data_IF_562544176173
#
_entry.id   IF_562544176173
#
_cell.length_a   1.000
_cell.length_b   1.000
_cell.length_c   1.000
_cell.angle_alpha   90.00
_cell.angle_beta   90.00
_cell.angle_gamma   90.00
#
_symmetry.space_group_name_H-M   'P 1'
#
loop_
_entity.id
_entity.type
_entity.pdbx_description
1 polymer ?
#
# COMPACT_ATOMS: atom_id res chain seq x y z
N UNK A 1 -7.92 9.77 -17.50
CA UNK A 1 -6.44 9.32 -17.52
C UNK A 1 -6.19 8.02 -16.68
N UNK A 2 -5.70 6.61 -17.12
CA UNK A 2 -5.70 5.61 -15.96
C UNK A 2 -4.03 5.20 -16.21
N UNK A 3 -3.19 4.53 -15.48
CA UNK A 3 -2.40 4.34 -14.88
C UNK A 3 -2.45 2.76 -13.80
N UNK A 4 -1.44 2.02 -14.45
CA UNK A 4 -1.18 0.71 -13.54
C UNK A 4 -0.27 0.91 -12.57
N UNK A 5 -0.80 0.19 -11.62
CA UNK A 5 -0.01 -0.47 -10.45
C UNK A 5 -0.02 -1.68 -9.77
N UNK A 6 1.28 -2.11 -9.34
CA UNK A 6 1.85 -3.04 -9.84
C UNK A 6 1.09 -4.27 -8.58
N UNK A 7 0.30 -4.88 -8.27
CA UNK A 7 -0.57 -5.85 -8.38
C UNK A 7 0.18 -7.18 -7.16
N UNK A 8 1.31 -7.65 -7.90
CA UNK A 8 1.70 -8.40 -6.84
C UNK A 8 2.85 -8.02 -5.83
N UNK A 9 2.28 -9.03 -5.20
CA UNK A 9 3.07 -9.04 -3.46
C UNK A 9 4.46 -9.69 -3.27
N UNK A 10 4.64 -10.85 -4.06
CA UNK A 10 5.91 -11.11 -4.74
C UNK A 10 7.10 -10.83 -4.86
N UNK A 11 8.33 -10.39 -4.17
CA UNK A 11 9.73 -9.55 -5.05
C UNK A 11 10.36 -10.02 -5.80
N UNK A 12 10.40 -11.32 -5.97
CA UNK A 12 10.79 -11.83 -7.12
C UNK A 12 10.26 -12.01 -8.63
N UNK A 13 8.66 -11.67 -8.64
CA UNK A 13 8.10 -11.38 -9.91
C UNK A 13 7.93 -9.70 -10.19
N UNK A 14 8.70 -9.05 -8.98
CA UNK A 14 8.57 -7.52 -9.40
C UNK A 14 9.89 -7.25 -10.27
N UNK A 15 9.30 -6.02 -11.21
CA UNK A 15 10.11 -5.57 -11.74
C UNK A 15 10.65 -4.91 -11.05
N UNK A 16 12.38 -3.89 -11.37
CA UNK A 16 13.04 -3.23 -10.73
C UNK A 16 11.73 -1.70 -10.55
N UNK A 17 11.61 -1.24 -12.03
CA UNK A 17 10.50 -0.31 -11.80
C UNK A 17 9.31 -0.49 -10.77
N UNK A 18 8.33 -1.66 -10.83
CA UNK A 18 7.75 -2.01 -9.49
C UNK A 18 8.18 -2.51 -8.45
N UNK A 19 9.09 -2.90 -7.79
CA UNK A 19 9.52 -2.47 -6.61
C UNK A 19 9.60 -0.87 -6.32
N UNK A 20 10.35 0.07 -7.13
CA UNK A 20 10.44 0.99 -6.96
C UNK A 20 9.28 2.47 -7.06
N UNK A 21 8.04 1.63 -7.87
CA UNK A 21 6.94 2.39 -7.33
C UNK A 21 6.05 2.23 -6.31
N UNK A 22 6.27 0.47 -5.89
CA UNK A 22 6.27 0.32 -4.57
C UNK A 22 6.71 1.44 -2.88
N UNK A 23 7.84 1.15 -3.24
CA UNK A 23 8.98 2.01 -2.68
C UNK A 23 8.08 3.39 -2.36
N UNK A 24 8.21 4.57 -3.84
CA UNK A 24 7.52 5.89 -4.28
C UNK A 24 6.22 6.10 -3.42
N UNK A 25 5.32 5.30 -3.21
CA UNK A 25 4.09 5.05 -3.15
C UNK A 25 4.20 5.41 -1.09
N UNK A 26 5.21 4.64 -0.97
CA UNK A 26 4.96 4.85 0.65
C UNK A 26 6.05 5.94 1.28
N UNK A 27 6.62 6.45 0.51
CA UNK A 27 8.01 7.94 0.84
C UNK A 27 7.67 9.27 0.27
N UNK A 28 7.97 9.98 1.43
CA UNK A 28 7.74 11.77 1.02
C UNK A 28 8.81 11.72 -0.06
N UNK A 29 8.22 13.03 -0.38
CA UNK A 29 9.32 13.40 -1.92
C UNK A 29 10.33 13.95 -1.18
N UNK A 30 11.96 13.88 -1.70
CA UNK A 30 12.81 14.84 -0.86
C UNK A 30 12.72 16.59 -1.52
N UNK A 31 11.69 16.61 -2.62
CA UNK A 31 11.85 17.98 -3.24
C UNK A 31 11.26 19.19 -3.15
N UNK A 32 10.00 18.42 -2.14
CA UNK A 32 8.53 19.06 -1.22
C UNK A 32 8.24 18.30 -0.14
N UNK A 33 7.99 19.44 0.60
CA UNK A 33 7.60 19.56 2.07
C UNK A 33 6.60 18.35 2.23
N UNK A 34 5.13 18.57 1.19
CA UNK A 34 3.76 18.64 1.29
C UNK A 34 3.35 16.93 1.17
N UNK A 35 4.53 16.57 0.03
CA UNK A 35 4.25 15.10 -0.56
C UNK A 35 4.69 13.96 0.44
N UNK A 36 3.74 13.52 0.76
CA UNK A 36 4.34 12.48 1.82
C UNK A 36 4.25 10.56 0.90
N UNK A 37 4.41 10.24 -0.39
CA UNK A 37 3.93 9.34 -1.25
C UNK A 37 4.00 9.74 -2.57
N UNK A 38 3.99 9.22 -3.70
CA UNK A 38 3.51 8.87 -5.20
C UNK A 38 2.41 8.76 -5.30
N UNK A 39 1.70 9.64 -5.69
CA UNK A 39 0.53 9.63 -5.97
C UNK A 39 0.14 10.50 -7.29
N UNK A 40 -1.25 9.96 -8.28
CA UNK A 40 -1.72 10.67 -9.01
C UNK A 40 -2.34 11.73 -8.97
N UNK A 41 -2.07 12.82 -10.20
CA UNK A 41 -2.95 14.02 -10.20
C UNK A 41 -4.33 13.78 -10.19
N UNK A 42 -4.98 15.13 -9.87
CA UNK A 42 -6.88 15.46 -9.52
C UNK A 42 -6.86 14.45 -10.81
N UNK A 43 -8.24 13.88 -11.05
CA UNK A 43 -8.89 13.10 -12.13
C UNK A 43 -7.91 11.82 -12.72
N UNK A 44 -6.95 11.39 -12.25
CA UNK A 44 -6.40 10.39 -13.15
C UNK A 44 -6.44 9.14 -11.84
N UNK A 45 -7.07 8.09 -12.67
CA UNK A 45 -7.16 6.47 -11.97
C UNK A 45 -6.36 5.38 -12.27
N UNK A 46 -5.79 5.30 -10.99
CA UNK A 46 -5.30 4.17 -10.87
C UNK A 46 -5.23 2.77 -10.74
N UNK A 47 -5.47 1.70 -11.48
CA UNK A 47 -5.80 0.12 -11.24
C UNK A 47 -4.54 -0.67 -11.14
N UNK A 48 -5.35 -1.60 -10.97
CA UNK A 48 -3.88 -2.62 -10.65
C UNK A 48 -3.90 -3.62 -11.77
N UNK A 49 -2.76 -3.67 -11.87
CA UNK A 49 -2.00 -5.05 -13.14
C UNK A 49 -2.56 -6.07 -13.31
N UNK A 50 -3.61 -6.72 -12.44
CA UNK A 50 -3.72 -8.08 -12.23
C UNK A 50 -4.91 -8.80 -12.97
N UNK A 51 -5.53 -7.81 -14.13
CA UNK A 51 -6.30 -8.26 -14.78
C UNK A 51 -7.70 -7.68 -14.33
N UNK A 52 -7.29 -7.40 -12.97
CA UNK A 52 -9.18 -7.68 -12.04
C UNK A 52 -9.68 -6.01 -12.69
N UNK A 53 -9.25 -5.13 -13.83
CA UNK A 53 -9.54 -4.16 -13.76
C UNK A 53 -10.56 -4.01 -15.08
N UNK A 54 -10.91 -5.13 -15.31
CA UNK A 54 -12.22 -5.66 -16.12
C UNK A 54 -14.00 -5.62 -14.90
N UNK A 55 -14.43 -5.04 -15.10
CA UNK A 55 -16.33 -5.02 -14.60
C UNK A 55 -16.60 -5.39 -13.43
N UNK A 56 -16.84 -4.11 -13.12
CA UNK A 56 -17.90 -3.87 -11.86
C UNK A 56 -19.17 -3.71 -12.76
N UNK A 57 -19.79 -3.58 -13.88
CA UNK A 57 -21.02 -3.81 -14.64
C UNK A 57 -20.78 -3.78 -15.93
N UNK A 58 -19.60 -5.03 -16.30
CA UNK A 58 -19.78 -4.95 -18.26
C UNK A 58 -20.26 -6.93 -18.38
N UNK A 59 -20.60 -7.51 -17.25
CA UNK A 59 -20.74 -9.20 -17.84
C UNK A 59 -21.89 -9.28 -18.07
N UNK A 60 -23.03 -8.29 -18.90
CA UNK A 60 -24.15 -8.60 -19.17
C UNK A 60 -24.17 -7.93 -20.74
N UNK A 61 -22.97 -8.41 -21.77
CA UNK A 61 -23.24 -7.22 -23.27
C UNK A 61 -22.50 -8.24 -24.01
N UNK A 62 -22.47 -9.66 -23.99
CA UNK A 62 -22.11 -10.44 -24.64
C UNK A 62 -23.06 -11.41 -25.32
N UNK A 63 -23.68 -10.94 -26.14
CA UNK A 63 -24.21 -11.47 -27.38
C UNK A 63 -24.13 -11.16 -28.46
N UNK A 64 -23.13 -11.55 -29.11
CA UNK A 64 -22.62 -11.43 -30.47
C UNK A 64 -21.35 -10.14 -30.93
N UNK A 65 -20.53 -10.19 -31.20
CA UNK A 65 -19.97 -10.37 -32.56
C UNK A 65 -18.62 -10.20 -32.65
N UNK A 66 -18.29 -11.14 -33.50
CA UNK A 66 -17.03 -11.57 -34.04
C UNK A 66 -16.34 -10.14 -34.62
N UNK A 67 -15.26 -9.51 -34.47
CA UNK A 67 -14.12 -8.81 -34.77
C UNK A 67 -12.70 -8.24 -34.10
N UNK A 68 -11.66 -8.30 -34.30
CA UNK A 68 -10.60 -8.18 -34.20
C UNK A 68 -9.93 -7.92 -33.00
N UNK A 69 -9.20 -8.97 -32.72
CA UNK A 69 -8.30 -8.88 -31.80
C UNK A 69 -7.13 -7.29 -31.44
N UNK A 70 -7.64 -6.55 -31.07
CA UNK A 70 -6.47 -5.80 -30.72
C UNK A 70 -7.08 -5.10 -28.71
N UNK A 71 -6.45 -6.39 -27.96
CA UNK A 71 -5.93 -6.39 -26.52
C UNK A 71 -6.00 -5.43 -26.32
N UNK A 72 -6.79 -4.85 -25.22
CA UNK A 72 -6.21 -3.33 -24.87
C UNK A 72 -4.53 -3.61 -24.46
N UNK A 73 -4.02 -2.27 -24.76
CA UNK A 73 -2.67 -2.67 -24.06
C UNK A 73 -2.64 -1.76 -22.68
N UNK A 74 -2.30 -2.88 -21.60
CA UNK A 74 -2.05 -2.58 -20.72
C UNK A 74 -1.73 -0.88 -19.91
N UNK A 75 -2.40 0.04 -19.08
CA UNK A 75 -2.16 1.14 -18.90
C UNK A 75 -0.56 1.18 -18.54
N UNK A 76 -0.01 2.41 -18.56
CA UNK A 76 1.14 2.71 -18.31
C UNK A 76 1.48 2.57 -16.46
N UNK A 77 2.48 2.45 -16.33
CA UNK A 77 3.08 2.81 -14.90
C UNK A 77 3.13 4.19 -14.31
N UNK A 78 2.38 4.52 -13.30
CA UNK A 78 2.58 5.99 -12.95
C UNK A 78 4.18 6.49 -12.75
N UNK A 79 4.90 7.03 -13.57
CA UNK A 79 6.42 7.45 -12.97
C UNK A 79 6.56 8.98 -12.70
N UNK A 80 5.54 9.47 -12.64
CA UNK A 80 5.67 11.00 -12.05
C UNK A 80 4.29 11.21 -10.94
N UNK A 81 4.93 11.48 -9.79
CA UNK A 81 4.31 12.41 -9.11
C UNK A 81 2.92 13.84 -9.22
N UNK A 82 2.10 13.72 -8.39
CA UNK A 82 1.32 14.93 -8.75
C UNK A 82 2.05 16.20 -8.25
N UNK A 83 2.61 16.04 -7.51
CA UNK A 83 4.27 17.12 -6.79
C UNK A 83 5.05 17.65 -8.01
N UNK A 84 4.80 16.28 -9.02
CA UNK A 84 6.07 16.82 -10.49
C UNK A 84 7.30 16.41 -10.25
N UNK A 85 7.47 15.62 -9.27
CA UNK A 85 8.76 14.69 -8.59
C UNK A 85 8.64 13.15 -9.13
N UNK A 86 9.37 12.33 -9.75
CA UNK A 86 9.93 10.88 -10.24
C UNK A 86 9.93 9.96 -8.56
N UNK A 87 9.90 8.83 -9.16
CA UNK A 87 10.26 8.15 -8.26
C UNK A 87 11.60 7.75 -7.55
N UNK A 88 12.23 8.54 -7.98
CA UNK A 88 13.87 8.86 -7.58
C UNK A 88 13.36 9.65 -5.81
N UNK A 89 12.85 10.88 -6.44
CA UNK A 89 12.82 11.86 -5.10
C UNK A 89 11.67 11.11 -4.35
N UNK A 90 11.13 10.47 -4.72
CA UNK A 90 10.47 9.62 -4.19
C UNK A 90 11.09 8.43 -2.78
N UNK A 91 12.24 8.25 -2.70
CA UNK A 91 12.84 7.44 -1.84
C UNK A 91 13.19 6.33 -3.00
N UNK A 92 13.28 5.91 -3.97
CA UNK A 92 13.38 5.24 -4.95
C UNK A 92 14.71 4.59 -5.79
N UNK A 93 15.32 6.01 -4.88
CA UNK A 93 16.42 5.71 -5.91
C UNK A 93 18.06 4.62 -5.01
N UNK A 94 18.25 3.73 -5.65
CA UNK A 94 18.75 2.45 -5.13
C UNK A 94 20.65 3.29 -4.99
N UNK A 95 20.82 3.74 -5.79
CA UNK A 95 22.33 4.12 -6.30
C UNK A 95 22.36 5.16 -4.66
N UNK A 96 21.86 5.84 -4.51
CA UNK A 96 21.44 6.93 -3.16
C UNK A 96 21.69 6.43 -2.25
N UNK A 97 20.41 4.81 -1.87
CA UNK A 97 20.22 4.89 -0.14
C UNK A 97 21.46 3.21 -0.18
N UNK A 98 21.60 2.35 -1.18
CA UNK A 98 22.36 1.46 -1.25
C UNK A 98 21.50 0.08 -1.16
N UNK A 99 21.47 -0.76 -1.62
CA UNK A 99 20.75 -2.37 -2.35
C UNK A 99 20.29 -2.66 -1.29
N UNK A 100 20.93 -2.44 0.18
CA UNK A 100 20.25 -2.91 1.20
C UNK A 100 18.94 -2.41 1.95
N UNK A 101 19.21 -1.44 1.95
CA UNK A 101 18.34 -0.24 2.70
C UNK A 101 17.23 -0.28 1.42
N UNK A 102 17.12 -0.06 0.07
CA UNK A 102 16.44 -0.39 -1.06
C UNK A 102 15.68 -1.71 -1.04
N UNK A 103 16.27 -2.78 -0.31
CA UNK A 103 15.56 -4.26 -0.56
C UNK A 103 14.64 -4.11 1.12
N UNK A 104 15.09 -3.38 1.79
CA UNK A 104 14.48 -3.18 3.24
C UNK A 104 12.95 -2.73 3.16
N UNK A 105 12.95 -0.97 2.39
CA UNK A 105 11.99 -0.27 1.67
C UNK A 105 11.21 -1.24 1.34
N UNK A 106 11.48 -1.75 0.06
CA UNK A 106 10.85 -2.62 -0.94
C UNK A 106 10.00 -3.59 -0.28
N UNK A 107 10.46 -4.32 0.52
CA UNK A 107 9.65 -5.27 1.71
C UNK A 107 8.62 -5.05 2.63
N UNK A 108 9.23 -3.72 3.12
CA UNK A 108 8.09 -2.59 4.02
C UNK A 108 7.10 -2.38 3.25
N UNK A 109 6.93 -1.57 1.80
CA UNK A 109 6.17 -1.41 1.01
C UNK A 109 5.08 -2.42 0.67
N UNK A 110 5.63 -3.84 0.51
CA UNK A 110 4.83 -4.70 0.03
C UNK A 110 3.96 -5.20 1.13
N UNK A 111 4.46 -4.88 2.16
CA UNK A 111 3.97 -5.09 3.38
C UNK A 111 2.55 -4.30 3.45
N UNK A 112 2.74 -3.66 3.85
CA UNK A 112 1.67 -2.63 4.07
C UNK A 112 0.77 -2.23 2.43
N UNK A 113 1.63 -2.69 1.67
CA UNK A 113 0.10 -3.29 0.63
C UNK A 113 -0.52 -4.15 1.00
N UNK A 114 -0.04 -5.44 1.24
CA UNK A 114 -0.58 -6.83 1.68
C UNK A 114 -1.53 -6.07 2.61
N UNK A 115 -1.49 -5.20 3.52
CA UNK A 115 -1.96 -5.06 5.08
C UNK A 115 -3.17 -4.38 4.82
N UNK A 116 -3.33 -3.20 3.87
CA UNK A 116 -4.35 -2.49 3.46
C UNK A 116 -5.03 -3.15 2.45
N UNK A 117 -5.09 -4.32 1.61
CA UNK A 117 -6.06 -5.37 1.34
C UNK A 117 -6.46 -5.89 1.94
N UNK A 118 -6.20 -5.93 3.29
CA UNK A 118 -7.31 -6.95 4.25
C UNK A 118 -8.36 -6.12 5.11
N UNK A 119 -8.33 -4.77 5.39
CA UNK A 119 -9.17 -3.28 5.92
C UNK A 119 -10.18 -4.24 5.41
N UNK A 120 -10.57 -3.95 4.35
CA UNK A 120 -11.78 -4.26 3.61
C UNK A 120 -12.76 -5.28 4.00
N UNK A 121 -12.26 -6.33 4.60
CA UNK A 121 -12.68 -7.48 5.68
C UNK A 121 -12.38 -7.46 7.30
N UNK A 122 -13.24 -6.23 7.57
CA UNK A 122 -13.52 -6.27 8.78
C UNK A 122 -15.37 -7.17 9.58
N UNK A 123 -15.32 -8.05 9.78
CA UNK A 123 -16.70 -8.63 9.79
C UNK A 123 -16.73 -7.55 11.09
N UNK A 124 -18.03 -6.88 11.17
CA UNK A 124 -18.15 -6.32 11.95
C UNK A 124 -18.65 -7.39 13.34
N UNK A 125 -17.84 -7.64 14.40
CA UNK A 125 -18.27 -8.31 15.38
C UNK A 125 -19.54 -8.08 16.45
N UNK A 126 -20.92 -8.54 16.13
CA UNK A 126 -21.81 -8.42 16.93
C UNK A 126 -21.31 -8.25 18.45
N UNK A 127 -21.79 -7.15 18.78
CA UNK A 127 -21.21 -6.84 20.36
C UNK A 127 -22.52 -7.54 20.83
N UNK A 128 -22.50 -9.11 21.58
CA UNK A 128 -23.24 -9.51 22.18
C UNK A 128 -23.33 -8.77 23.76
N UNK A 129 -24.15 -7.67 24.12
CA UNK A 129 -24.74 -7.00 25.27
C UNK A 129 -25.03 -8.94 26.34
N UNK A 130 -23.80 -8.71 27.27
CA UNK A 130 -24.41 -9.57 28.51
C UNK A 130 -23.94 -8.80 29.39
N UNK A 131 -25.40 -8.02 30.07
CA UNK A 131 -24.80 -7.35 31.07
C UNK A 131 -25.66 -8.65 32.56
N UNK A 132 -25.01 -8.10 33.33
CA UNK A 132 -25.82 -8.34 34.93
C UNK A 132 -24.68 -9.45 35.43
N UNK A 133 -24.22 -9.31 36.25
CA UNK A 133 -24.21 -8.10 37.72
C UNK A 133 -23.13 -8.31 38.68
N UNK A 134 -23.09 -6.98 39.55
CA UNK A 134 -22.51 -6.93 40.51
C UNK A 134 -21.97 -7.72 42.05
N UNK A 135 -20.52 -7.67 42.30
CA UNK A 135 -20.42 -7.76 43.63
C UNK A 135 -18.75 -7.59 43.85
N UNK A 136 -18.16 -6.35 43.90
CA UNK A 136 -17.90 -5.62 45.16
C UNK A 136 -16.54 -6.13 45.58
N UNK A 137 -15.67 -5.59 45.99
CA UNK A 137 -14.75 -4.87 46.64
C UNK A 137 -13.30 -5.93 47.12
N UNK A 138 -12.17 -5.60 46.62
CA UNK A 138 -10.63 -5.20 46.83
C UNK A 138 -9.85 -4.87 46.48
N UNK A 139 -9.24 -3.82 46.78
CA UNK A 139 -7.43 -3.38 46.86
C UNK A 139 -6.83 -4.46 45.73
N UNK A 140 -6.41 -3.82 44.36
CA UNK A 140 -4.94 -3.65 44.03
C UNK A 140 -4.46 -2.41 43.83
N UNK A 141 -3.36 -1.92 44.32
CA UNK A 141 -2.87 -0.18 44.42
C UNK A 141 -1.73 -0.30 43.09
N UNK A 142 -2.15 1.13 42.78
CA UNK A 142 -1.12 1.96 41.66
C UNK A 142 0.48 1.72 42.73
N UNK A 143 1.28 1.22 41.44
CA UNK A 143 2.47 2.07 41.74
C UNK A 143 3.28 1.90 40.25
N UNK A 144 3.63 2.45 39.68
CA UNK A 144 4.92 3.29 39.30
C UNK A 144 5.74 2.19 38.29
N UNK A 145 5.66 2.57 36.94
CA UNK A 145 6.86 3.73 36.75
C UNK A 145 8.04 3.44 37.59
N UNK A 146 9.45 3.28 36.76
CA UNK A 146 10.19 3.37 36.68
C UNK A 146 11.44 2.04 36.43
N UNK A 147 12.22 2.66 34.77
CA UNK A 147 13.27 2.64 34.81
C UNK A 147 14.49 1.95 35.14
N UNK A 148 15.29 0.77 34.79
CA UNK A 148 16.33 0.32 34.72
C UNK A 148 17.29 -0.26 33.80
N UNK A 149 18.10 0.97 33.07
CA UNK A 149 19.49 0.65 32.38
C UNK A 149 20.10 -0.13 33.57
N UNK A 150 20.85 -1.16 32.93
CA UNK A 150 21.81 -1.88 33.66
C UNK A 150 22.92 -1.71 32.61
N UNK A 151 24.12 -1.30 33.04
CA UNK A 151 25.05 -1.25 32.85
C UNK A 151 26.13 -2.47 33.48
N UNK A 152 26.50 -3.53 33.47
CA UNK A 152 28.13 -3.85 33.76
C UNK A 152 28.89 -4.83 32.68
N UNK A 153 30.04 -3.78 32.58
CA UNK A 153 31.42 -4.65 33.85
C UNK A 153 31.82 -5.44 32.85
#
# INVERSE_FOLDING_TARGET
MKFAYPASSSIDSLTPLHIALKIARHCPCTACENCKGLHPSIGVHVVLDDGSGESILGELGQYGSDDDDEKPSAPPYLDICACGHGVAEHGANELQIGTEEYRRRASYAIRIDENMQVMEFIPKLKSSKANDGCASVHDCSVSACQFLRTTSQ
#
